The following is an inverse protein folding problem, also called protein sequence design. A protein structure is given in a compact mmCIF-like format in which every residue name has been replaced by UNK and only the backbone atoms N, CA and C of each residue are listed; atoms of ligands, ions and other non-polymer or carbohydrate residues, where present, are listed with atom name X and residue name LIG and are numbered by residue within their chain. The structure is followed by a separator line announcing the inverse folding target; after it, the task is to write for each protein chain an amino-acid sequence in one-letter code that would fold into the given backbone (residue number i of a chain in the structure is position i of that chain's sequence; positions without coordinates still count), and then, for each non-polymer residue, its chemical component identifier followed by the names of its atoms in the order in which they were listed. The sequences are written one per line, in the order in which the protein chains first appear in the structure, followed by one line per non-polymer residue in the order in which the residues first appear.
data_IF_082999714144
#
_entry.id   IF_082999714144
#
_cell.length_a   1.000
_cell.length_b   1.000
_cell.length_c   1.000
_cell.angle_alpha   90.00
_cell.angle_beta   90.00
_cell.angle_gamma   90.00
#
_symmetry.space_group_name_H-M   'P 1'
#
loop_
_entity.id
_entity.type
_entity.pdbx_description
1 polymer ?
#
# COMPACT_ATOMS: atom_id res chain seq x y z
N UNK A 1 -1.41 16.27 11.21
CA UNK A 1 -2.63 15.72 11.64
C UNK A 1 -3.70 15.18 11.43
N UNK A 2 -4.00 13.75 11.19
CA UNK A 2 -4.41 13.00 9.67
C UNK A 2 -5.99 12.81 11.40
N UNK A 3 -5.41 12.13 12.92
CA UNK A 3 -6.73 11.37 12.90
C UNK A 3 -7.02 11.50 14.72
N UNK A 4 -6.72 13.20 15.52
CA UNK A 4 -6.74 13.71 16.47
C UNK A 4 -8.46 13.28 17.08
N UNK A 5 -9.41 13.60 16.25
CA UNK A 5 -10.67 13.42 16.77
C UNK A 5 -10.94 11.91 17.10
N UNK A 6 -10.38 10.93 16.18
CA UNK A 6 -10.72 9.27 16.05
C UNK A 6 -10.42 8.72 17.67
N UNK A 7 -8.72 9.23 18.13
CA UNK A 7 -8.59 8.88 19.26
C UNK A 7 -9.51 9.79 20.85
N UNK A 8 -10.03 10.39 20.99
CA UNK A 8 -11.04 11.11 21.90
C UNK A 8 -12.42 9.82 22.10
N UNK A 9 -12.65 9.66 20.88
CA UNK A 9 -13.97 8.18 21.33
C UNK A 9 -14.03 7.06 21.15
N UNK A 10 -12.11 6.81 20.53
CA UNK A 10 -12.06 5.21 21.05
C UNK A 10 -11.81 4.70 22.50
N UNK A 11 -10.79 5.98 23.00
CA UNK A 11 -10.06 5.51 24.26
C UNK A 11 -11.05 6.50 25.77
N UNK A 12 -12.41 6.88 25.47
CA UNK A 12 -12.82 7.02 26.33
C UNK A 12 -14.09 6.69 26.60
N UNK A 13 -14.16 5.24 25.83
CA UNK A 13 -15.47 4.21 26.00
C UNK A 13 -15.16 3.11 25.87
N UNK A 14 -14.79 2.28 26.61
CA UNK A 14 -14.24 0.63 26.94
C UNK A 14 -13.23 0.04 27.29
N UNK A 15 -13.30 -0.68 28.13
CA UNK A 15 -12.01 -1.31 28.62
C UNK A 15 -11.32 -2.15 27.79
N UNK A 16 -10.08 -2.31 27.26
CA UNK A 16 -8.81 -2.75 26.54
C UNK A 16 -9.39 -4.33 26.85
N UNK A 17 -9.96 -5.66 25.98
CA UNK A 17 -9.70 -6.49 25.91
C UNK A 17 -8.68 -7.05 25.27
N UNK A 18 -7.80 -7.53 25.50
CA UNK A 18 -6.35 -8.17 24.52
C UNK A 18 -6.77 -9.23 23.16
N UNK A 19 -6.18 -8.79 22.23
CA UNK A 19 -6.36 -9.60 21.22
C UNK A 19 -6.63 -11.00 21.31
N UNK A 20 -6.01 -11.85 22.22
CA UNK A 20 -5.91 -13.15 22.58
C UNK A 20 -7.17 -13.93 22.84
N UNK A 21 -8.46 -13.35 23.11
CA UNK A 21 -9.94 -14.12 22.75
C UNK A 21 -10.39 -14.15 22.08
N UNK A 22 -9.99 -13.98 20.80
CA UNK A 22 -11.10 -14.11 19.24
C UNK A 22 -10.47 -14.83 18.19
N UNK A 23 -10.43 -15.95 19.09
CA UNK A 23 -10.46 -17.70 17.99
C UNK A 23 -11.85 -17.45 16.63
N UNK A 24 -11.36 -17.23 15.54
CA UNK A 24 -12.66 -17.43 14.35
C UNK A 24 -12.67 -18.56 14.12
N UNK A 25 -14.44 -19.01 14.23
CA UNK A 25 -15.24 -19.76 13.63
C UNK A 25 -15.71 -19.82 12.56
N UNK A 26 -15.37 -20.53 11.60
CA UNK A 26 -15.69 -20.71 10.06
C UNK A 26 -17.70 -21.02 10.13
N UNK A 27 -18.86 -19.97 9.53
CA UNK A 27 -20.19 -20.67 8.90
C UNK A 27 -20.43 -20.46 8.22
N UNK A 28 -20.85 -21.23 7.48
CA UNK A 28 -21.44 -20.85 6.19
C UNK A 28 -22.91 -20.64 6.16
N UNK A 29 -22.81 -19.58 5.26
CA UNK A 29 -24.28 -18.88 4.92
C UNK A 29 -24.66 -19.15 3.58
N UNK A 30 -25.42 -20.57 3.16
CA UNK A 30 -26.06 -20.63 1.94
C UNK A 30 -27.17 -19.85 1.77
N UNK A 31 -26.98 -18.40 1.03
CA UNK A 31 -28.35 -17.60 0.68
C UNK A 31 -28.34 -18.41 -1.35
N UNK A 32 -29.41 -19.41 -1.16
CA UNK A 32 -30.46 -20.28 -2.34
C UNK A 32 -31.33 -19.14 -2.43
N UNK A 33 -31.43 -17.95 -3.53
CA UNK A 33 -32.22 -17.91 -4.26
C UNK A 33 -33.50 -18.48 -5.37
N UNK A 34 -34.22 -19.63 -5.23
CA UNK A 34 -35.23 -20.10 -5.82
C UNK A 34 -35.64 -19.90 -7.46
N UNK A 35 -35.16 -20.92 -8.43
CA UNK A 35 -36.03 -20.83 -9.39
C UNK A 35 -35.66 -22.08 -10.62
N UNK A 36 -36.85 -22.76 -10.76
CA UNK A 36 -37.47 -23.70 -11.48
C UNK A 36 -36.92 -25.12 -11.54
N UNK A 37 -37.43 -26.28 -12.00
CA UNK A 37 -37.33 -27.44 -12.05
C UNK A 37 -36.46 -27.91 -13.39
N UNK A 38 -36.02 -29.00 -13.27
CA UNK A 38 -35.60 -29.73 -14.53
C UNK A 38 -34.76 -31.00 -14.34
N UNK A 39 -35.11 -32.21 -14.83
CA UNK A 39 -34.61 -33.16 -14.46
C UNK A 39 -33.41 -34.11 -15.31
N UNK A 40 -32.84 -35.30 -14.80
CA UNK A 40 -32.28 -36.18 -15.73
C UNK A 40 -30.58 -36.31 -15.75
N UNK A 41 -29.77 -36.91 -15.24
CA UNK A 41 -28.93 -37.83 -15.21
C UNK A 41 -27.25 -37.74 -15.82
N UNK A 42 -26.41 -38.94 -15.47
CA UNK A 42 -24.74 -38.65 -15.71
C UNK A 42 -24.66 -39.04 -17.16
N UNK A 43 -23.27 -39.09 -17.13
CA UNK A 43 -22.05 -39.75 -17.79
C UNK A 43 -20.62 -39.00 -18.27
N UNK A 44 -20.03 -39.93 -17.84
CA UNK A 44 -18.75 -40.33 -18.38
C UNK A 44 -17.35 -38.83 -18.66
N UNK A 45 -16.37 -39.70 -18.33
CA UNK A 45 -14.82 -38.83 -18.23
C UNK A 45 -14.27 -39.25 -19.92
N UNK A 46 -13.94 -38.45 -20.36
CA UNK A 46 -12.61 -38.55 -21.79
C UNK A 46 -11.98 -36.74 -21.66
N UNK A 47 -10.89 -36.62 -21.44
CA UNK A 47 -9.70 -37.31 -22.05
C UNK A 47 -9.05 -36.02 -23.25
N UNK A 48 -8.21 -35.12 -22.70
CA UNK A 48 -6.68 -34.82 -23.95
C UNK A 48 -7.08 -33.32 -24.43
N UNK A 49 -6.13 -32.67 -24.13
CA UNK A 49 -5.73 -31.13 -24.20
C UNK A 49 -4.73 -30.62 -23.78
N UNK A 50 -3.72 -30.63 -23.85
CA UNK A 50 -2.52 -30.26 -23.10
C UNK A 50 -2.29 -28.14 -23.66
N UNK A 51 -3.15 -28.04 -21.94
CA UNK A 51 -2.69 -26.50 -22.40
C UNK A 51 -1.72 -26.11 -21.23
N UNK A 52 -0.76 -25.89 -21.99
CA UNK A 52 0.50 -24.96 -21.65
C UNK A 52 0.08 -24.30 -19.91
N UNK A 53 0.62 -24.98 -19.17
CA UNK A 53 0.62 -24.36 -17.22
C UNK A 53 1.11 -22.60 -17.11
N UNK A 54 0.44 -21.84 -17.26
CA UNK A 54 0.65 -20.75 -16.93
C UNK A 54 1.78 -20.66 -16.15
N UNK A 55 3.34 -20.00 -15.68
CA UNK A 55 3.73 -19.82 -14.69
C UNK A 55 3.27 -19.80 -13.33
N UNK A 56 2.98 -20.21 -12.13
CA UNK A 56 2.79 -20.15 -11.18
C UNK A 56 4.21 -20.38 -10.16
N UNK A 57 5.26 -19.39 -9.98
CA UNK A 57 5.21 -18.88 -8.67
C UNK A 57 5.08 -19.51 -7.80
N UNK A 58 5.74 -20.78 -7.30
CA UNK A 58 6.03 -21.05 -6.18
C UNK A 58 7.32 -21.25 -5.46
N UNK A 59 7.42 -19.98 -4.57
CA UNK A 59 8.29 -19.75 -3.19
C UNK A 59 8.48 -21.45 -2.49
N UNK A 60 9.58 -21.86 -2.85
CA UNK A 60 9.66 -22.93 -2.16
C UNK A 60 9.76 -22.90 -0.79
N UNK A 61 9.33 -23.99 0.73
CA UNK A 61 9.26 -23.73 1.54
C UNK A 61 11.13 -23.00 1.91
N UNK A 62 11.98 -22.99 1.41
CA UNK A 62 13.00 -22.74 1.96
C UNK A 62 13.22 -21.76 1.67
N UNK A 63 13.01 -20.69 0.99
CA UNK A 63 12.86 -18.68 0.45
C UNK A 63 11.69 -18.82 1.56
N UNK A 64 10.73 -19.19 1.62
CA UNK A 64 9.30 -18.54 2.58
C UNK A 64 10.24 -18.45 4.46
N UNK A 65 11.26 -19.31 4.51
CA UNK A 65 11.73 -18.80 6.23
C UNK A 65 12.59 -18.26 6.00
N UNK A 66 13.05 -17.26 4.69
CA UNK A 66 14.46 -16.41 4.87
C UNK A 66 13.58 -14.74 5.01
N UNK A 67 12.15 -14.61 4.48
CA UNK A 67 11.88 -13.05 4.24
C UNK A 67 11.48 -12.56 6.13
N UNK A 68 11.65 -11.76 6.15
CA UNK A 68 11.73 -10.91 7.34
C UNK A 68 10.75 -9.46 7.34
N UNK A 69 10.11 -8.82 8.43
CA UNK A 69 10.25 -7.41 8.96
C UNK A 69 10.44 -7.57 10.36
N UNK A 70 11.05 -6.29 10.35
CA UNK A 70 11.31 -5.31 12.11
C UNK A 70 11.33 -4.12 11.64
N UNK A 71 10.36 -3.69 12.78
CA UNK A 71 9.74 -2.14 12.83
C UNK A 71 10.70 -1.68 14.15
N UNK A 72 11.52 -0.58 13.36
CA UNK A 72 12.31 -0.18 14.35
C UNK A 72 12.02 0.30 15.22
N UNK A 73 12.29 0.18 16.92
CA UNK A 73 11.98 0.50 18.28
C UNK A 73 12.85 1.45 19.03
N UNK A 74 14.12 1.11 18.87
CA UNK A 74 15.57 1.84 19.53
C UNK A 74 16.44 1.74 18.14
N UNK A 75 17.10 2.93 18.43
CA UNK A 75 17.68 3.30 16.79
C UNK A 75 19.42 3.77 17.82
N UNK A 76 20.64 3.57 17.75
CA UNK A 76 21.30 3.89 18.88
C UNK A 76 22.61 3.81 17.94
N UNK A 77 23.26 5.21 17.79
CA UNK A 77 24.63 5.66 16.97
C UNK A 77 26.06 5.06 17.64
N UNK A 78 26.78 4.51 17.18
CA UNK A 78 27.76 4.08 17.54
C UNK A 78 29.43 5.02 17.31
N UNK A 79 29.75 5.07 17.49
CA UNK A 79 31.18 5.92 17.28
C UNK A 79 31.72 5.37 15.82
N UNK A 80 32.10 6.59 15.00
CA UNK A 80 32.24 6.52 13.55
C UNK A 80 30.82 6.39 12.78
N UNK A 81 30.75 5.51 11.52
CA UNK A 81 29.81 5.55 10.82
C UNK A 81 28.86 4.34 11.40
N UNK A 82 28.76 3.82 12.21
CA UNK A 82 28.00 2.63 12.28
C UNK A 82 27.16 3.27 13.67
N UNK A 83 25.85 2.22 13.43
CA UNK A 83 24.73 2.10 14.09
C UNK A 83 24.39 1.28 14.01
N UNK A 84 22.95 0.57 15.03
CA UNK A 84 22.44 -0.52 15.07
C UNK A 84 20.94 0.05 15.69
N UNK A 85 20.09 -0.90 15.07
CA UNK A 85 18.28 -1.07 15.46
C UNK A 85 17.83 -1.84 15.87
N UNK A 86 17.40 -1.84 17.09
CA UNK A 86 16.61 -2.84 17.78
C UNK A 86 14.77 -2.95 17.88
N UNK A 87 14.66 -4.12 17.56
CA UNK A 87 13.22 -4.47 17.29
C UNK A 87 13.27 -5.81 17.28
N UNK A 88 11.68 -6.30 17.07
CA UNK A 88 11.19 -7.48 16.93
C UNK A 88 11.52 -7.84 15.23
N UNK A 89 12.02 -8.75 15.48
CA UNK A 89 12.39 -9.87 14.00
C UNK A 89 11.25 -10.22 14.03
N UNK A 90 10.43 -10.53 12.73
CA UNK A 90 9.72 -11.66 12.51
C UNK A 90 10.60 -12.31 11.17
N UNK A 91 10.77 -13.49 11.39
CA UNK A 91 11.50 -14.19 9.95
C UNK A 91 12.81 -14.24 10.56
N UNK A 92 13.56 -14.34 9.49
CA UNK A 92 15.24 -14.72 9.36
C UNK A 92 15.90 -13.58 8.28
N UNK A 93 16.53 -12.84 9.32
CA UNK A 93 17.64 -11.62 8.73
C UNK A 93 19.21 -12.28 8.50
N UNK A 94 19.89 -12.14 7.61
CA UNK A 94 21.22 -12.13 7.52
C UNK A 94 22.23 -10.94 7.16
N UNK A 95 23.38 -11.30 8.06
CA UNK A 95 24.32 -10.32 7.76
C UNK A 95 25.09 -10.73 6.09
N UNK A 96 25.41 -9.22 5.27
CA UNK A 96 25.48 -9.10 3.82
C UNK A 96 24.41 -8.82 3.36
N UNK A 97 22.67 -8.83 3.84
CA UNK A 97 21.88 -8.94 2.51
C UNK A 97 21.13 -7.54 2.47
N UNK A 98 21.47 -7.14 1.49
CA UNK A 98 20.68 -5.44 1.28
C UNK A 98 19.25 -5.82 1.45
N UNK A 99 18.87 -4.53 1.94
CA UNK A 99 17.04 -4.96 2.41
C UNK A 99 16.85 -3.34 2.34
N UNK A 100 15.56 -3.31 2.62
CA UNK A 100 14.96 -1.94 1.89
C UNK A 100 14.16 -1.64 3.40
N UNK A 101 14.63 -0.22 3.73
CA UNK A 101 13.88 0.51 4.75
C UNK A 101 12.51 1.47 4.65
N UNK A 102 11.48 1.67 4.78
CA UNK A 102 10.42 2.05 5.09
C UNK A 102 10.07 3.20 5.61
N UNK A 103 10.78 4.25 5.41
CA UNK A 103 10.25 5.45 6.59
C UNK A 103 9.13 6.03 6.69
N UNK A 104 8.74 6.25 7.97
CA UNK A 104 7.59 7.04 8.14
C UNK A 104 7.09 8.44 7.58
N UNK A 105 7.75 8.90 6.74
CA UNK A 105 7.62 10.04 5.86
C UNK A 105 7.28 9.53 4.35
N UNK A 106 7.45 8.11 3.67
CA UNK A 106 7.59 7.82 2.49
C UNK A 106 9.42 7.85 1.91
N UNK A 107 10.28 8.15 2.63
CA UNK A 107 11.69 7.79 2.05
C UNK A 107 12.04 6.28 2.04
N UNK A 108 12.45 5.73 1.14
CA UNK A 108 13.52 4.57 1.26
C UNK A 108 14.25 4.75 0.93
N UNK A 109 15.40 3.85 1.92
CA UNK A 109 16.73 3.29 1.37
C UNK A 109 17.11 1.74 1.15
N UNK A 110 18.14 1.63 0.95
CA UNK A 110 18.64 -0.20 0.61
C UNK A 110 20.24 -0.03 1.57
N UNK A 111 20.47 -0.12 2.53
CA UNK A 111 21.44 -0.49 3.02
C UNK A 111 21.76 -2.03 3.04
N UNK A 112 22.82 -2.17 3.61
CA UNK A 112 23.39 -3.31 3.80
C UNK A 112 23.41 -3.92 5.36
N UNK A 113 22.67 -4.87 5.82
CA UNK A 113 22.66 -5.56 6.98
C UNK A 113 24.50 -5.90 7.15
N UNK A 114 25.27 -5.33 8.26
CA UNK A 114 26.38 -5.64 8.33
C UNK A 114 26.64 -7.07 9.50
N UNK A 115 25.76 -6.98 10.05
CA UNK A 115 25.39 -8.02 11.71
C UNK A 115 24.24 -7.96 12.13
N UNK A 116 23.71 -9.12 12.53
CA UNK A 116 22.46 -9.43 13.17
C UNK A 116 22.66 -10.04 14.58
N UNK A 117 22.36 -9.51 15.50
CA UNK A 117 22.60 -9.76 16.89
C UNK A 117 20.90 -10.39 17.42
N UNK A 118 20.93 -11.55 17.54
CA UNK A 118 20.03 -12.03 18.48
C UNK A 118 19.71 -11.96 20.01
N UNK A 119 18.65 -11.10 20.12
CA UNK A 119 19.17 -10.82 21.93
C UNK A 119 18.18 -11.56 22.88
N UNK A 120 16.92 -11.81 22.11
CA UNK A 120 15.96 -12.86 22.82
C UNK A 120 14.87 -13.37 21.75
N UNK A 121 14.47 -15.00 22.50
CA UNK A 121 13.80 -15.01 21.63
C UNK A 121 12.21 -15.49 22.41
N UNK A 122 11.47 -14.67 21.60
CA UNK A 122 10.08 -14.64 22.30
C UNK A 122 9.47 -16.28 22.36
N UNK A 123 9.18 -16.47 23.62
CA UNK A 123 7.52 -17.72 23.78
C UNK A 123 6.49 -17.05 23.37
N UNK A 124 5.69 -17.77 22.02
CA UNK A 124 4.06 -17.99 22.53
C UNK A 124 3.37 -17.40 21.63
N UNK A 125 3.74 -16.18 20.64
CA UNK A 125 3.02 -15.41 19.76
C UNK A 125 3.16 -15.57 18.07
N UNK A 126 3.02 -16.40 17.57
CA UNK A 126 3.12 -16.93 16.16
C UNK A 126 4.53 -16.90 15.41
N UNK A 127 4.81 -17.39 14.63
CA UNK A 127 5.82 -17.70 13.65
C UNK A 127 7.55 -16.69 14.07
N UNK A 128 8.37 -17.41 14.50
CA UNK A 128 9.51 -17.04 14.39
C UNK A 128 10.26 -16.02 15.02
N UNK A 129 9.38 -15.13 15.74
CA UNK A 129 9.24 -14.15 16.38
C UNK A 129 10.66 -13.26 17.57
N UNK A 130 11.94 -13.12 17.50
CA UNK A 130 12.74 -12.56 17.64
C UNK A 130 13.06 -11.22 18.36
N UNK A 131 13.52 -10.47 20.00
CA UNK A 131 14.38 -9.48 19.54
C UNK A 131 16.02 -9.67 19.03
N UNK A 132 15.90 -8.59 18.01
CA UNK A 132 16.98 -8.77 17.29
C UNK A 132 17.66 -7.22 17.17
N UNK A 133 19.15 -7.29 16.89
CA UNK A 133 19.78 -5.95 16.71
C UNK A 133 20.43 -6.21 15.24
N UNK A 134 20.21 -5.27 14.22
CA UNK A 134 20.53 -5.16 13.13
C UNK A 134 21.62 -4.35 12.79
N UNK A 135 22.59 -4.51 12.75
CA UNK A 135 23.80 -3.40 11.99
C UNK A 135 23.97 -2.68 10.89
N UNK A 136 23.94 -1.72 11.11
CA UNK A 136 24.49 -0.75 9.71
C UNK A 136 25.58 -0.02 10.09
N UNK A 137 26.20 0.49 8.32
CA UNK A 137 27.27 1.13 8.19
C UNK A 137 26.91 2.63 7.48
N UNK A 138 27.28 3.48 7.35
CA UNK A 138 27.12 4.83 6.57
C UNK A 138 25.81 5.50 6.59
N UNK A 139 26.12 5.96 8.12
CA UNK A 139 24.85 7.09 8.68
C UNK A 139 24.90 8.09 8.26
N UNK A 140 25.62 8.78 7.42
CA UNK A 140 25.94 10.23 6.74
C UNK A 140 25.21 10.08 5.60
N UNK A 141 24.56 8.81 4.46
CA UNK A 141 23.58 8.75 3.24
C UNK A 141 22.32 8.58 3.61
N UNK A 142 22.41 8.04 4.95
CA UNK A 142 20.96 7.46 5.08
C UNK A 142 20.32 8.88 6.45
N UNK A 143 18.88 8.95 5.74
CA UNK A 143 18.09 9.38 7.08
C UNK A 143 17.86 8.57 8.29
N UNK A 144 17.93 9.41 9.91
CA UNK A 144 18.43 8.85 11.16
C UNK A 144 16.83 8.78 11.96
N UNK A 145 16.05 9.53 11.09
CA UNK A 145 14.57 9.64 12.55
C UNK A 145 13.86 8.06 11.43
N UNK A 146 14.45 6.86 11.99
CA UNK A 146 14.14 5.51 12.21
C UNK A 146 12.77 4.85 12.78
N UNK A 147 11.81 6.39 13.65
CA UNK A 147 10.94 5.93 14.21
C UNK A 147 9.92 5.44 13.32
N UNK A 148 9.74 4.40 13.39
CA UNK A 148 8.47 3.33 13.24
C UNK A 148 8.94 2.89 11.55
N UNK A 149 10.49 3.19 11.20
CA UNK A 149 10.93 3.00 10.32
C UNK A 149 10.44 1.18 10.20
N UNK A 150 10.62 0.38 8.67
CA UNK A 150 10.19 -1.15 8.59
C UNK A 150 11.27 -1.39 8.35
N UNK A 151 12.12 -2.71 8.41
CA UNK A 151 13.47 -3.25 7.55
C UNK A 151 12.77 -4.07 7.52
N UNK A 152 12.87 -4.85 5.49
CA UNK A 152 12.59 -5.66 5.31
C UNK A 152 13.60 -6.20 4.25
N UNK A 153 13.45 -7.70 3.81
CA UNK A 153 13.90 -8.01 2.79
C UNK A 153 13.01 -8.42 1.49
N UNK A 154 11.63 -8.35 2.43
CA UNK A 154 10.39 -8.20 0.87
C UNK A 154 11.17 -6.97 0.42
N UNK A 155 10.16 -7.24 -1.06
CA UNK A 155 10.25 -5.91 -1.76
C UNK A 155 9.36 -4.99 -2.03
N UNK A 156 9.88 -3.91 -1.79
CA UNK A 156 8.64 -2.80 -1.47
C UNK A 156 7.48 -2.84 -3.11
N UNK A 157 6.53 -2.29 -3.17
CA UNK A 157 6.21 -1.53 -4.81
C UNK A 157 5.59 -0.45 -4.52
N UNK A 158 5.96 0.62 -5.21
CA UNK A 158 5.53 2.06 -5.05
C UNK A 158 4.60 2.08 -6.13
N UNK A 159 4.70 1.19 -6.88
CA UNK A 159 3.54 1.22 -7.96
C UNK A 159 3.03 -0.26 -8.02
N UNK A 160 2.20 -0.64 -7.96
CA UNK A 160 1.63 -2.22 -7.95
C UNK A 160 1.52 -2.94 -8.91
N UNK A 161 2.57 -3.78 -9.68
CA UNK A 161 2.69 -4.60 -10.86
C UNK A 161 2.50 -5.63 -10.62
N UNK A 162 1.40 -5.94 -11.52
CA UNK A 162 0.44 -7.37 -11.63
C UNK A 162 1.16 -8.78 -12.01
N UNK A 163 2.35 -8.20 -12.70
CA UNK A 163 3.60 -9.29 -12.96
C UNK A 163 4.33 -9.59 -11.93
N UNK A 164 4.40 -8.91 -10.91
CA UNK A 164 4.93 -9.37 -9.82
C UNK A 164 3.66 -9.53 -8.49
N UNK A 165 4.87 -10.87 -7.51
CA UNK A 165 3.73 -10.82 -6.31
C UNK A 165 4.02 -9.87 -5.80
N UNK A 166 2.43 -9.38 -5.49
CA UNK A 166 1.96 -7.92 -4.82
C UNK A 166 1.97 -8.35 -3.08
N UNK A 167 2.92 -7.09 -2.74
CA UNK A 167 3.81 -7.17 -1.33
C UNK A 167 3.69 -6.10 -0.40
N UNK A 168 2.69 -5.98 0.74
CA UNK A 168 2.51 -4.73 1.20
C UNK A 168 3.38 -4.71 2.74
N UNK A 169 5.09 -4.55 2.90
CA UNK A 169 6.01 -5.41 4.04
C UNK A 169 5.99 -3.80 5.06
N UNK A 170 5.29 -2.78 4.37
CA UNK A 170 5.31 -1.45 5.34
C UNK A 170 4.30 -1.65 6.40
N UNK A 171 3.05 -1.93 6.00
CA UNK A 171 2.07 -2.88 6.90
C UNK A 171 2.01 -3.32 7.37
N UNK A 172 2.68 -4.69 7.16
CA UNK A 172 2.73 -5.95 7.63
C UNK A 172 3.95 -6.18 8.77
N UNK A 173 4.64 -5.36 8.54
CA UNK A 173 5.83 -4.40 10.15
C UNK A 173 5.07 -3.42 10.83
N UNK A 174 3.85 -2.93 10.61
CA UNK A 174 3.46 -2.00 11.71
C UNK A 174 2.10 -2.58 11.96
N UNK A 175 1.27 -3.95 11.62
CA UNK A 175 0.38 -4.45 11.99
C UNK A 175 0.74 -5.00 13.37
N UNK A 176 2.34 -6.03 12.89
CA UNK A 176 2.96 -6.80 13.69
C UNK A 176 3.10 -5.90 15.34
N UNK A 177 3.67 -4.56 15.23
CA UNK A 177 3.85 -3.87 16.36
C UNK A 177 2.85 -3.41 16.74
N UNK A 178 1.40 -3.12 16.53
CA UNK A 178 0.28 -2.26 16.67
C UNK A 178 0.42 -2.34 18.45
N UNK A 179 -0.16 -3.50 19.06
CA UNK A 179 -0.81 -3.64 20.23
C UNK A 179 0.62 -2.61 20.82
N UNK A 180 1.53 -2.36 20.74
CA UNK A 180 2.68 -1.57 21.22
C UNK A 180 2.73 -0.40 21.39
N UNK A 181 2.31 0.26 20.46
CA UNK A 181 2.21 1.52 19.41
C UNK A 181 1.03 2.32 19.62
N UNK A 182 -0.03 1.36 19.72
CA UNK A 182 -1.44 1.89 19.38
C UNK A 182 -1.71 3.13 20.17
N UNK A 183 -1.22 3.46 22.00
CA UNK A 183 -1.15 4.54 22.53
C UNK A 183 -0.67 5.75 21.81
N UNK A 184 0.31 5.96 20.91
CA UNK A 184 1.06 6.61 20.33
C UNK A 184 0.45 7.19 19.07
N UNK A 185 -0.05 8.68 19.25
CA UNK A 185 -0.21 9.17 18.27
C UNK A 185 0.07 9.12 17.07
N UNK A 186 1.27 9.66 17.26
CA UNK A 186 1.97 9.78 15.54
C UNK A 186 2.10 8.55 15.30
N UNK A 187 2.17 7.27 16.18
CA UNK A 187 2.32 5.71 15.35
C UNK A 187 0.84 5.56 14.53
N UNK A 188 -0.26 6.06 15.71
CA UNK A 188 -1.87 5.20 15.27
C UNK A 188 -2.08 6.31 13.57
N UNK A 189 -1.31 7.60 13.83
CA UNK A 189 -1.84 8.35 12.36
C UNK A 189 -1.16 7.68 11.18
N UNK A 190 0.20 7.52 11.25
CA UNK A 190 0.87 6.89 10.44
C UNK A 190 -0.13 5.42 9.68
N UNK A 191 0.07 4.39 11.28
CA UNK A 191 -0.61 2.94 10.61
C UNK A 191 -1.68 3.10 9.66
N UNK A 192 -2.58 4.16 10.05
CA UNK A 192 -4.30 4.36 9.60
C UNK A 192 -3.77 5.23 8.07
N UNK A 193 -2.75 5.92 7.86
CA UNK A 193 -2.42 6.05 6.69
C UNK A 193 -1.77 5.31 5.25
N UNK A 194 -0.96 4.61 6.31
CA UNK A 194 -0.59 3.37 5.36
C UNK A 194 -1.74 2.04 5.42
N UNK A 195 -2.51 1.61 6.21
CA UNK A 195 -3.44 0.93 6.27
C UNK A 195 -4.34 1.58 4.86
N UNK A 196 -4.82 2.60 4.44
CA UNK A 196 -5.35 3.27 3.57
C UNK A 196 -4.99 3.63 2.25
N UNK A 197 -3.52 3.23 2.33
CA UNK A 197 -3.11 3.32 0.67
C UNK A 197 -2.85 2.25 0.24
N UNK A 198 -2.80 1.29 1.46
CA UNK A 198 -2.13 -0.06 1.20
C UNK A 198 -3.29 -0.84 -0.21
N UNK A 199 -2.67 -1.59 -0.35
CA UNK A 199 -3.03 -2.34 -1.81
C UNK A 199 -3.32 -3.83 -1.01
N UNK A 200 -4.21 -4.53 -1.61
CA UNK A 200 -5.00 -5.72 -0.84
C UNK A 200 -5.47 -6.80 -1.56
N UNK A 201 -4.79 -8.10 -1.77
CA UNK A 201 -5.14 -9.57 -2.33
C UNK A 201 -6.71 -9.94 -1.62
N UNK A 202 -7.71 -9.96 -2.60
CA UNK A 202 -8.67 -10.08 -2.57
C UNK A 202 -9.19 -11.19 -2.98
N UNK A 203 -9.64 -12.26 -2.47
CA UNK A 203 -10.07 -13.44 -2.68
C UNK A 203 -11.41 -13.56 -3.43
N UNK A 204 -11.52 -14.04 -4.57
CA UNK A 204 -12.74 -13.97 -5.40
C UNK A 204 -13.27 -15.43 -5.23
N UNK A 205 -14.48 -15.65 -5.74
CA UNK A 205 -14.73 -17.14 -6.64
C UNK A 205 -15.89 -16.70 -7.99
N UNK A 206 -15.50 -17.32 -8.55
CA UNK A 206 -15.76 -16.90 -9.82
C UNK A 206 -16.53 -18.92 -10.96
N UNK A 207 -17.40 -18.27 -11.50
CA UNK A 207 -18.17 -19.23 -11.93
C UNK A 207 -17.29 -19.34 -13.86
N UNK A 208 -16.04 -19.98 -13.64
CA UNK A 208 -15.07 -19.90 -14.74
C UNK A 208 -13.47 -19.43 -14.56
N UNK A 209 -12.90 -19.54 -15.48
CA UNK A 209 -11.49 -18.71 -15.27
C UNK A 209 -11.84 -16.94 -15.58
N UNK A 210 -11.27 -16.02 -14.88
CA UNK A 210 -10.91 -14.74 -15.54
C UNK A 210 -10.77 -14.55 -17.02
N UNK A 211 -11.24 -13.74 -17.94
CA UNK A 211 -11.08 -13.76 -19.33
C UNK A 211 -9.45 -13.21 -19.48
N UNK A 212 -8.98 -14.33 -20.21
CA UNK A 212 -7.08 -13.94 -20.16
C UNK A 212 -7.40 -13.10 -21.35
N UNK A 213 -6.81 -11.56 -21.22
CA UNK A 213 -6.52 -10.67 -21.83
C UNK A 213 -4.88 -10.66 -22.63
N UNK A 214 -4.83 -10.19 -23.23
CA UNK A 214 -3.42 -9.61 -23.95
C UNK A 214 -3.03 -8.60 -23.63
N UNK A 215 -1.45 -8.88 -22.96
CA UNK A 215 -0.73 -7.87 -22.21
C UNK A 215 -0.92 -7.77 -20.83
N UNK A 216 -2.02 -8.54 -19.96
CA UNK A 216 -2.20 -8.53 -18.66
C UNK A 216 -3.63 -7.67 -18.49
N UNK A 217 -4.41 -6.84 -19.46
CA UNK A 217 -5.46 -6.45 -19.40
C UNK A 217 -6.42 -6.97 -19.96
N UNK A 218 -7.79 -7.28 -19.32
CA UNK A 218 -9.22 -7.40 -19.66
C UNK A 218 -10.21 -7.31 -19.13
N UNK A 219 -10.89 -6.83 -20.27
CA UNK A 219 -12.41 -5.99 -20.12
C UNK A 219 -13.14 -6.49 -19.83
N UNK A 220 -13.83 -6.81 -18.65
CA UNK A 220 -14.78 -7.21 -18.09
C UNK A 220 -16.11 -7.41 -18.24
N UNK A 221 -17.04 -7.98 -18.90
CA UNK A 221 -18.37 -7.86 -19.70
C UNK A 221 -18.93 -7.54 -18.63
N UNK A 222 -19.97 -6.48 -18.78
CA UNK A 222 -20.95 -5.81 -18.19
C UNK A 222 -22.19 -6.83 -17.84
N UNK A 223 -22.20 -7.23 -16.24
CA UNK A 223 -23.10 -8.18 -15.77
C UNK A 223 -21.97 -9.36 -15.17
N UNK A 224 -21.06 -9.65 -15.63
CA UNK A 224 -19.92 -10.39 -14.60
C UNK A 224 -20.37 -10.22 -13.34
N UNK A 225 -20.60 -11.31 -12.61
CA UNK A 225 -20.67 -11.29 -10.84
C UNK A 225 -19.47 -11.99 -10.80
N UNK A 226 -19.24 -11.77 -9.78
CA UNK A 226 -17.71 -12.62 -8.73
C UNK A 226 -18.74 -12.88 -7.43
N UNK A 227 -18.36 -13.67 -6.27
CA UNK A 227 -18.59 -13.88 -4.72
C UNK A 227 -17.40 -13.55 -4.64
N UNK A 228 -17.68 -12.71 -3.30
CA UNK A 228 -16.24 -12.31 -2.18
C UNK A 228 -16.66 -13.10 -1.19
N UNK A 229 -15.99 -13.70 -0.90
CA UNK A 229 -16.03 -14.67 0.51
C UNK A 229 -16.30 -13.82 2.25
N UNK A 230 -16.74 -14.11 3.00
CA UNK A 230 -16.97 -13.06 4.01
C UNK A 230 -16.41 -14.66 5.46
N UNK A 231 -15.85 -13.58 6.63
CA UNK A 231 -15.76 -14.41 7.79
C UNK A 231 -16.56 -13.85 8.83
N UNK A 232 -16.76 -15.05 9.83
CA UNK A 232 -17.81 -14.54 10.81
C UNK A 232 -16.94 -14.48 11.92
N UNK A 233 -16.61 -13.03 12.58
CA UNK A 233 -15.61 -12.99 13.82
C UNK A 233 -16.61 -13.69 15.44
N UNK A 234 -15.89 -13.32 15.99
CA UNK A 234 -16.64 -14.01 17.24
C UNK A 234 -17.87 -13.69 18.24
N UNK A 235 -17.73 -12.19 17.91
CA UNK A 235 -19.21 -11.17 18.08
C UNK A 235 -20.18 -11.90 17.07
N UNK A 236 -20.12 -12.31 16.40
CA UNK A 236 -21.07 -13.06 15.25
C UNK A 236 -21.07 -12.25 14.15
N UNK A 237 -19.93 -10.91 14.24
CA UNK A 237 -20.44 -10.08 12.48
C UNK A 237 -19.43 -10.47 11.58
N UNK A 238 -20.18 -10.05 9.92
CA UNK A 238 -19.18 -10.09 9.76
C UNK A 238 -17.76 -9.20 8.96
N UNK A 239 -16.75 -10.16 8.76
CA UNK A 239 -15.87 -9.10 8.28
C UNK A 239 -15.32 -9.55 6.49
N UNK A 240 -14.89 -8.71 6.26
CA UNK A 240 -14.15 -9.01 4.73
C UNK A 240 -12.68 -8.99 4.72
N UNK A 241 -12.04 -10.42 4.81
CA UNK A 241 -10.95 -10.87 4.67
C UNK A 241 -9.98 -10.53 3.35
N UNK A 242 -8.96 -9.60 3.84
CA UNK A 242 -8.21 -9.11 2.63
C UNK A 242 -6.88 -9.49 3.47
N UNK A 243 -5.67 -9.61 2.72
CA UNK A 243 -4.44 -10.08 2.82
C UNK A 243 -3.65 -9.11 1.96
N UNK A 244 -2.34 -8.48 2.87
CA UNK A 244 -1.39 -7.91 2.67
C UNK A 244 -0.18 -8.65 1.63
N UNK A 245 0.02 -9.39 1.45
CA UNK A 245 0.80 -10.42 0.27
C UNK A 245 0.08 -11.78 0.33
N UNK A 246 0.79 -12.91 -0.61
CA UNK A 246 0.45 -14.21 -0.93
C UNK A 246 0.75 -15.03 0.08
N UNK A 247 1.41 -14.70 1.26
CA UNK A 247 2.26 -15.90 2.29
C UNK A 247 0.80 -15.97 2.86
N UNK A 248 0.44 -14.70 3.18
CA UNK A 248 -1.04 -14.51 4.67
C UNK A 248 -2.28 -15.48 3.27
N UNK A 249 -2.21 -14.81 2.20
CA UNK A 249 -3.85 -15.43 1.72
C UNK A 249 -3.31 -16.74 1.61
N UNK A 250 -2.06 -17.77 1.28
CA UNK A 250 -2.55 -18.91 1.23
C UNK A 250 -2.61 -19.73 2.73
N UNK A 251 -2.71 -18.62 3.75
CA UNK A 251 -3.00 -19.19 5.03
C UNK A 251 -4.72 -19.96 5.11
N UNK A 252 -5.20 -19.27 3.82
CA UNK A 252 -6.79 -19.72 3.63
C UNK A 252 -6.95 -20.96 3.09
N UNK A 253 -6.09 -21.40 2.76
CA UNK A 253 -5.79 -22.92 1.76
C UNK A 253 -7.01 -23.89 3.11
N UNK A 254 -7.86 -24.47 1.99
CA UNK A 254 -8.35 -25.52 2.72
C UNK A 254 -9.95 -24.99 3.61
N UNK A 255 -9.69 -23.29 3.52
CA UNK A 255 -11.25 -22.75 4.10
C UNK A 255 -12.39 -22.29 3.01
N UNK A 256 -12.03 -22.90 1.96
CA UNK A 256 -12.38 -22.61 0.96
C UNK A 256 -13.10 -23.93 0.45
N UNK A 257 -14.38 -23.91 0.15
CA UNK A 257 -15.45 -25.16 0.16
C UNK A 257 -15.09 -26.05 -1.36
N UNK A 258 -14.96 -27.40 -1.33
CA UNK A 258 -14.92 -27.82 -2.40
C UNK A 258 -15.56 -27.29 -3.63
N UNK A 259 -14.57 -27.37 -4.69
CA UNK A 259 -14.95 -26.27 -6.09
C UNK A 259 -14.70 -24.68 -6.29
N UNK A 260 -14.48 -24.28 -5.24
CA UNK A 260 -14.32 -22.79 -5.31
C UNK A 260 -12.78 -22.55 -6.20
N UNK A 261 -12.88 -21.91 -7.43
CA UNK A 261 -11.99 -22.02 -7.81
C UNK A 261 -11.61 -21.02 -7.86
N UNK A 262 -10.76 -19.91 -6.95
CA UNK A 262 -10.36 -18.50 -6.09
C UNK A 262 -8.93 -18.22 -7.36
N UNK A 263 -9.90 -16.93 -7.46
CA UNK A 263 -9.25 -16.03 -8.21
C UNK A 263 -8.94 -15.15 -6.90
N UNK A 264 -7.73 -13.96 -7.56
CA UNK A 264 -7.69 -13.03 -6.51
C UNK A 264 -7.68 -11.80 -7.28
N UNK A 265 -7.91 -10.14 -6.75
CA UNK A 265 -8.17 -9.24 -7.45
C UNK A 265 -7.26 -8.42 -6.01
N UNK A 266 -6.48 -7.50 -6.65
CA UNK A 266 -5.68 -6.42 -6.35
C UNK A 266 -6.49 -5.10 -6.05
N UNK A 267 -7.28 -4.99 -4.90
CA UNK A 267 -8.07 -3.45 -4.38
C UNK A 267 -7.25 -2.66 -3.37
N UNK A 268 -7.84 -1.62 -3.52
CA UNK A 268 -6.88 -0.18 -2.80
C UNK A 268 -8.22 -0.57 -1.58
N UNK A 269 -7.70 0.20 -0.60
CA UNK A 269 -8.96 0.40 0.28
C UNK A 269 -10.34 1.33 0.22
N UNK A 270 -10.12 2.20 -0.73
CA UNK A 270 -11.49 2.91 -0.92
C UNK A 270 -12.38 1.89 -2.02
N UNK A 271 -12.15 0.72 -2.32
CA UNK A 271 -12.67 0.06 -3.64
C UNK A 271 -13.35 -0.96 -2.44
N UNK A 272 -12.56 -1.47 -1.57
CA UNK A 272 -13.10 -2.14 -0.27
C UNK A 272 -13.48 -1.68 0.50
N UNK A 273 -13.91 -0.52 0.83
CA UNK A 273 -14.97 0.21 1.51
C UNK A 273 -16.24 0.32 0.59
N UNK A 274 -16.48 0.59 -0.34
CA UNK A 274 -17.60 0.24 -1.37
C UNK A 274 -17.89 -0.71 -1.98
N UNK A 275 -17.14 -2.00 -1.67
CA UNK A 275 -17.95 -3.19 -1.15
C UNK A 275 -18.02 -3.71 -0.16
N UNK A 276 -18.18 -3.28 1.00
CA UNK A 276 -19.05 -3.57 2.20
C UNK A 276 -20.20 -3.63 2.12
N UNK A 277 -20.86 -4.54 3.58
CA UNK A 277 -22.40 -4.63 3.73
C UNK A 277 -22.21 -3.37 4.65
N UNK A 278 -23.71 -2.93 5.24
CA UNK A 278 -23.18 -2.24 6.49
C UNK A 278 -23.80 -2.81 7.85
N UNK A 279 -22.19 -2.36 8.57
CA UNK A 279 -21.97 -2.87 9.92
C UNK A 279 -21.17 -3.94 9.83
N UNK A 280 -20.46 -4.45 8.21
CA UNK A 280 -19.35 -4.96 8.15
C UNK A 280 -17.80 -4.43 8.12
N UNK A 281 -16.88 -5.06 8.97
CA UNK A 281 -15.76 -5.10 9.12
C UNK A 281 -14.64 -5.90 7.92
N UNK A 282 -13.62 -4.49 8.03
CA UNK A 282 -12.49 -5.29 7.27
C UNK A 282 -11.58 -6.23 8.44
N UNK A 283 -11.20 -7.47 8.08
CA UNK A 283 -10.32 -7.98 8.65
C UNK A 283 -9.01 -8.04 7.70
N UNK A 284 -7.58 -7.60 8.03
CA UNK A 284 -6.26 -7.80 7.11
C UNK A 284 -5.47 -9.04 7.94
N UNK A 285 -4.73 -10.31 6.88
CA UNK A 285 -4.43 -11.33 7.00
C UNK A 285 -5.17 -12.37 8.25
N UNK A 286 -6.53 -12.55 8.35
CA UNK A 286 -6.91 -13.60 9.14
C UNK A 286 -6.75 -14.18 9.69
N UNK A 287 -5.94 -14.94 8.57
CA UNK A 287 -4.91 -16.85 8.71
C UNK A 287 -3.50 -16.28 8.75
N UNK A 288 -3.12 -15.16 8.78
CA UNK A 288 -1.47 -14.63 8.96
C UNK A 288 -1.16 -14.88 10.16
N UNK A 289 0.32 -15.18 10.54
CA UNK A 289 1.05 -14.70 11.89
C UNK A 289 0.07 -13.77 12.83
N UNK A 290 -0.12 -12.95 12.20
CA UNK A 290 -1.17 -11.35 13.10
C UNK A 290 -2.23 -10.81 11.94
N UNK A 291 -3.32 -10.99 12.67
CA UNK A 291 -4.31 -10.11 11.96
C UNK A 291 -4.83 -8.82 12.56
N UNK A 292 -5.30 -7.89 12.20
CA UNK A 292 -5.83 -6.61 11.69
C UNK A 292 -7.68 -6.46 11.57
N UNK A 293 -8.38 -6.04 12.78
CA UNK A 293 -9.57 -5.94 12.43
C UNK A 293 -9.96 -4.25 12.28
N UNK A 294 -10.02 -4.01 11.13
CA UNK A 294 -10.83 -2.63 10.86
C UNK A 294 -12.33 -2.79 11.57
N UNK A 295 -13.19 -2.43 12.64
CA UNK A 295 -14.39 -2.27 12.69
C UNK A 295 -15.24 -1.30 11.89
N UNK A 296 -16.43 -1.49 11.84
CA UNK A 296 -17.13 -0.25 11.20
C UNK A 296 -17.09 0.87 11.24
N UNK A 297 -17.11 1.13 12.75
CA UNK A 297 -17.42 2.60 12.99
C UNK A 297 -15.77 2.85 13.19
N UNK A 298 -14.65 2.04 13.08
CA UNK A 298 -13.50 2.84 12.58
C UNK A 298 -13.49 3.25 10.87
N UNK A 299 -14.05 2.24 10.57
CA UNK A 299 -14.22 2.75 9.02
C UNK A 299 -14.83 3.98 8.69
N UNK A 300 -16.59 4.13 9.24
CA UNK A 300 -16.55 5.19 9.14
C UNK A 300 -15.90 6.35 9.63
N UNK A 301 -15.06 6.25 10.43
CA UNK A 301 -14.87 7.87 11.11
C UNK A 301 -13.19 7.87 10.33
N UNK A 302 -12.62 6.93 9.40
CA UNK A 302 -11.88 6.96 8.63
C UNK A 302 -11.98 8.01 7.13
N UNK A 303 -13.47 7.51 7.07
CA UNK A 303 -13.89 7.62 5.65
C UNK A 303 -14.38 9.37 5.43
N UNK A 304 -14.61 9.57 6.95
CA UNK A 304 -15.51 11.15 7.52
C UNK A 304 -14.43 12.12 7.94
N UNK A 305 -12.97 11.43 7.97
CA UNK A 305 -11.83 12.50 8.08
C UNK A 305 -11.61 13.09 7.19
N UNK A 306 -11.17 14.79 7.67
CA UNK A 306 -10.51 15.35 6.37
C UNK A 306 -9.35 14.74 5.76
N UNK A 307 -8.62 14.27 6.51
CA UNK A 307 -7.41 13.85 5.27
C UNK A 307 -7.94 12.90 4.25
N UNK A 308 -8.83 11.85 4.93
CA UNK A 308 -8.74 10.68 3.24
C UNK A 308 -9.59 11.70 2.81
N UNK A 309 -10.67 11.97 2.96
CA UNK A 309 -11.56 13.34 1.89
C UNK A 309 -10.55 13.77 1.16
N UNK A 310 -9.69 14.24 1.91
CA UNK A 310 -8.49 15.53 0.47
C UNK A 310 -7.82 14.06 0.12
N UNK A 311 -7.38 13.18 0.24
CA UNK A 311 -6.90 12.46 -0.29
C UNK A 311 -7.61 11.03 -1.63
N UNK A 312 -8.65 10.84 -1.15
CA UNK A 312 -9.30 9.90 -1.77
C UNK A 312 -10.85 10.30 -2.56
N UNK A 313 -10.93 11.56 -1.88
CA UNK A 313 -12.32 12.59 -1.98
C UNK A 313 -12.28 12.71 -3.52
N UNK A 314 -12.64 14.01 -4.21
CA UNK A 314 -12.86 14.75 -5.43
C UNK A 314 -11.59 15.41 -5.56
N UNK A 315 -10.68 15.77 -5.98
CA UNK A 315 -9.85 16.66 -6.13
C UNK A 315 -10.26 18.02 -6.42
N UNK A 316 -9.82 18.82 -5.24
CA UNK A 316 -10.39 20.24 -5.39
C UNK A 316 -9.13 20.76 -6.15
N UNK A 317 -9.52 21.97 -7.18
CA UNK A 317 -8.67 22.67 -7.82
C UNK A 317 -8.56 23.85 -7.16
N UNK A 318 -7.27 24.37 -6.58
CA UNK A 318 -7.17 25.47 -6.23
C UNK A 318 -6.28 26.66 -6.97
N UNK A 319 -7.01 27.54 -7.44
CA UNK A 319 -6.03 28.46 -8.30
C UNK A 319 -5.30 30.14 -7.16
N UNK A 320 -3.92 29.71 -6.89
CA UNK A 320 -3.33 30.83 -6.14
C UNK A 320 -2.66 31.80 -7.16
N UNK A 321 -3.09 32.94 -6.52
CA UNK A 321 -2.06 34.23 -7.42
C UNK A 321 -0.76 34.45 -6.47
N UNK A 322 0.07 33.77 -7.10
CA UNK A 322 1.61 33.90 -6.46
C UNK A 322 1.99 35.92 -5.78
N UNK A 323 2.38 36.44 -5.18
CA UNK A 323 2.61 37.40 -4.87
C UNK A 323 3.40 38.08 -5.48
N UNK A 324 3.95 39.08 -5.81
CA UNK A 324 4.76 39.89 -6.72
C UNK A 324 6.60 39.59 -5.41
N UNK A 325 6.41 39.56 -4.36
CA UNK A 325 7.57 39.75 -3.58
C UNK A 325 7.63 38.46 -2.38
N UNK A 326 6.55 36.87 -2.88
CA UNK A 326 6.45 36.17 -2.57
C UNK A 326 8.21 35.08 -3.25
N UNK A 327 8.75 34.63 -1.94
CA UNK A 327 10.31 34.21 -2.40
C UNK A 327 10.01 32.46 -2.22
N UNK A 328 9.75 32.00 -3.76
CA UNK A 328 10.07 30.21 -3.85
C UNK A 328 11.35 29.81 -4.35
N UNK A 329 11.44 28.73 -3.55
CA UNK A 329 13.05 27.88 -3.99
C UNK A 329 12.17 26.85 -4.99
N UNK A 330 12.96 26.68 -5.82
CA UNK A 330 12.78 26.10 -6.80
C UNK A 330 14.08 25.17 -7.54
N UNK A 331 13.92 23.59 -7.53
CA UNK A 331 14.96 22.85 -8.19
C UNK A 331 14.37 21.64 -8.27
N UNK A 332 15.42 20.90 -9.23
CA UNK A 332 15.36 19.56 -9.12
C UNK A 332 14.84 18.55 -8.42
N UNK A 333 13.95 17.84 -8.09
CA UNK A 333 13.64 16.67 -6.71
C UNK A 333 14.43 16.16 -6.95
N UNK A 334 15.16 15.54 -5.84
CA UNK A 334 16.32 14.53 -5.40
C UNK A 334 16.04 13.38 -6.05
N UNK A 335 17.28 12.79 -6.25
CA UNK A 335 16.10 11.05 -7.00
C UNK A 335 15.88 10.52 -6.13
N UNK A 336 14.67 9.92 -6.03
CA UNK A 336 14.27 8.14 -5.10
C UNK A 336 13.02 7.72 -5.93
N UNK A 337 12.84 6.92 -5.35
CA UNK A 337 11.49 5.59 -5.99
C UNK A 337 10.14 6.41 -6.66
N UNK A 338 9.89 7.27 -5.54
CA UNK A 338 8.74 8.29 -5.58
C UNK A 338 8.80 9.28 -7.03
N UNK A 339 10.12 10.39 -6.74
CA UNK A 339 10.37 10.78 -8.14
C UNK A 339 10.10 9.99 -9.61
N UNK A 340 10.95 8.83 -9.32
CA UNK A 340 10.91 7.71 -10.52
C UNK A 340 9.39 7.76 -10.85
N UNK A 341 8.85 6.58 -10.19
CA UNK A 341 7.58 6.53 -10.25
C UNK A 341 6.47 8.05 -10.97
N UNK A 342 6.55 8.62 -10.04
CA UNK A 342 5.89 9.90 -11.21
C UNK A 342 6.66 10.40 -12.38
N UNK A 343 7.99 10.72 -12.57
CA UNK A 343 8.15 10.77 -13.91
C UNK A 343 8.01 9.87 -14.56
N UNK A 344 8.03 8.20 -14.75
CA UNK A 344 7.43 7.41 -15.55
C UNK A 344 5.53 7.76 -16.14
N UNK A 345 5.08 8.12 -14.93
CA UNK A 345 3.52 8.48 -15.19
C UNK A 345 3.50 9.59 -16.12
N UNK A 346 4.11 10.69 -15.45
CA UNK A 346 4.47 11.54 -16.60
C UNK A 346 4.57 11.56 -17.93
N UNK A 347 5.53 10.75 -18.44
CA UNK A 347 5.71 10.10 -19.39
C UNK A 347 5.05 9.50 -20.23
N UNK A 348 4.39 8.49 -19.45
CA UNK A 348 3.32 7.72 -20.15
C UNK A 348 2.07 8.35 -20.34
N UNK A 349 1.68 9.44 -19.56
CA UNK A 349 0.67 10.52 -19.93
C UNK A 349 1.14 11.27 -21.26
N UNK A 350 1.97 12.26 -21.32
CA UNK A 350 2.37 12.66 -22.26
C UNK A 350 2.66 12.14 -23.68
N UNK A 351 2.64 10.84 -23.51
CA UNK A 351 2.59 10.13 -25.05
C UNK A 351 1.08 9.27 -25.17
N UNK A 352 0.10 9.46 -24.23
CA UNK A 352 -1.36 9.52 -24.34
C UNK A 352 -2.08 10.55 -24.91
N UNK A 353 -1.18 11.40 -24.97
CA UNK A 353 -1.59 12.39 -24.67
C UNK A 353 -0.82 13.44 -26.26
N UNK A 354 -1.28 13.84 -27.52
CA UNK A 354 -0.62 14.14 -28.55
C UNK A 354 -0.75 15.28 -28.48
N UNK A 355 -1.55 16.34 -27.82
CA UNK A 355 -1.46 17.70 -27.59
C UNK A 355 -0.59 18.60 -26.67
N UNK A 356 0.29 17.84 -25.83
CA UNK A 356 0.95 17.46 -24.99
C UNK A 356 2.42 17.84 -25.95
N UNK A 357 3.14 18.78 -26.00
CA UNK A 357 4.47 19.08 -26.32
C UNK A 357 5.31 18.93 -25.18
N UNK A 358 5.21 19.19 -24.43
CA UNK A 358 6.15 19.02 -23.03
C UNK A 358 5.82 18.52 -21.85
N UNK A 359 6.33 18.03 -20.64
CA UNK A 359 6.17 18.24 -19.31
C UNK A 359 7.60 18.14 -18.65
N UNK A 360 7.40 19.05 -17.16
CA UNK A 360 8.99 19.64 -16.70
C UNK A 360 7.78 18.79 -14.97
N UNK A 361 9.42 19.01 -14.38
CA UNK A 361 9.24 18.49 -13.33
C UNK A 361 10.12 18.95 -12.38
N UNK A 362 9.54 20.39 -11.29
CA UNK A 362 10.19 20.69 -10.33
C UNK A 362 9.99 20.56 -9.02
N UNK A 363 10.97 21.08 -7.95
CA UNK A 363 10.51 20.82 -6.48
C UNK A 363 10.46 22.41 -6.17
N UNK A 364 8.97 22.66 -5.86
CA UNK A 364 9.03 24.12 -4.99
C UNK A 364 9.04 24.01 -3.42
N UNK A 365 9.89 24.74 -2.76
CA UNK A 365 9.38 25.06 -1.74
C UNK A 365 9.05 26.45 -1.44
N UNK A 366 8.02 26.81 -0.13
CA UNK A 366 7.73 28.29 -0.15
C UNK A 366 8.64 28.85 1.24
N UNK A 367 8.33 29.77 1.91
CA UNK A 367 9.11 30.48 2.53
C UNK A 367 8.56 29.61 4.42
N UNK A 368 7.71 29.28 4.19
CA UNK A 368 7.13 28.29 5.51
C UNK A 368 7.97 26.57 4.92
N UNK A 369 8.46 26.60 4.33
CA UNK A 369 9.39 25.29 3.98
C UNK A 369 8.28 23.75 3.15
N UNK A 370 7.36 24.39 3.14
CA UNK A 370 6.34 23.80 2.35
C UNK A 370 6.52 23.08 1.10
N UNK A 371 6.62 21.91 0.87
CA UNK A 371 7.00 21.90 -0.18
C UNK A 371 5.51 20.84 -1.41
N UNK A 372 5.92 20.95 -2.46
CA UNK A 372 5.32 20.23 -3.56
C UNK A 372 6.10 20.20 -4.77
N UNK A 373 5.66 19.63 -5.45
CA UNK A 373 6.49 18.73 -7.18
C UNK A 373 5.41 20.20 -8.24
N UNK A 374 6.00 21.24 -8.86
CA UNK A 374 6.21 21.90 -9.49
C UNK A 374 5.78 21.11 -10.94
N UNK A 375 4.27 20.87 -11.88
CA UNK A 375 4.41 20.28 -13.08
C UNK A 375 4.27 21.71 -14.27
N UNK A 376 5.27 21.19 -14.84
CA UNK A 376 5.40 22.46 -16.50
C UNK A 376 4.61 21.88 -17.13
N UNK A 377 3.15 21.94 -18.01
CA UNK A 377 2.94 21.73 -19.58
C UNK A 377 2.93 22.47 -20.21
N UNK A 378 3.61 21.92 -21.12
CA UNK A 378 3.43 22.77 -22.70
C UNK A 378 2.31 22.20 -23.31
N UNK A 379 0.73 23.01 -23.01
CA UNK A 379 -0.17 22.97 -23.51
C UNK A 379 -1.11 24.67 -23.68
N UNK A 380 -2.18 24.11 -24.97
CA UNK A 380 -3.13 25.28 -24.96
C UNK A 380 -3.74 25.92 -23.65
N UNK A 381 -3.68 27.25 -23.75
CA UNK A 381 -4.00 27.67 -22.47
C UNK A 381 -5.78 27.69 -21.62
N UNK A 382 -6.82 27.86 -23.07
CA UNK A 382 -7.96 26.79 -23.21
C UNK A 382 -8.09 25.67 -22.58
N UNK A 383 -8.74 25.29 -21.93
CA UNK A 383 -8.66 24.05 -20.96
C UNK A 383 -7.82 23.18 -20.52
N UNK A 384 -6.74 23.69 -19.78
CA UNK A 384 -5.41 23.83 -19.39
C UNK A 384 -5.57 22.84 -17.97
N UNK A 385 -6.35 23.59 -17.08
CA UNK A 385 -6.83 22.60 -15.88
C UNK A 385 -7.47 21.21 -15.76
N UNK A 386 -8.18 20.96 -16.80
CA UNK A 386 -8.30 19.68 -17.60
C UNK A 386 -7.36 18.84 -17.05
N UNK A 387 -5.93 19.25 -17.83
CA UNK A 387 -4.74 18.45 -18.25
C UNK A 387 -4.45 18.60 -16.57
N UNK A 388 -4.65 19.58 -16.29
CA UNK A 388 -3.88 19.76 -14.56
C UNK A 388 -4.44 18.46 -13.39
N UNK A 389 -5.81 18.63 -13.64
CA UNK A 389 -6.62 17.62 -13.12
C UNK A 389 -6.62 16.31 -13.50
N UNK A 390 -6.20 15.99 -14.70
CA UNK A 390 -6.39 14.68 -15.38
C UNK A 390 -4.21 13.99 -14.96
N UNK A 391 -3.50 14.43 -15.08
CA UNK A 391 -2.11 14.62 -14.47
C UNK A 391 -2.19 14.24 -12.74
N UNK A 392 -2.93 15.19 -12.27
CA UNK A 392 -2.87 15.04 -10.87
C UNK A 392 -3.62 13.94 -10.19
N UNK A 393 -4.55 13.25 -10.97
CA UNK A 393 -5.34 12.16 -10.93
C UNK A 393 -4.48 10.64 -10.88
N UNK A 394 -3.63 10.53 -12.15
CA UNK A 394 -2.40 9.82 -12.48
C UNK A 394 -1.67 9.63 -11.83
N UNK A 395 -1.22 10.84 -10.89
CA UNK A 395 -0.13 10.64 -9.79
C UNK A 395 0.20 10.50 -8.68
N UNK A 396 -1.47 11.41 -7.95
CA UNK A 396 -1.66 11.16 -6.96
C UNK A 396 -1.46 10.13 -5.52
N UNK A 397 -1.64 9.22 -5.93
CA UNK A 397 -1.11 7.88 -5.30
C UNK A 397 0.33 7.63 -4.98
N UNK A 398 0.99 8.03 -5.98
CA UNK A 398 2.62 8.76 -5.66
C UNK A 398 3.02 9.36 -4.40
N UNK A 399 2.09 10.31 -4.13
CA UNK A 399 2.51 11.49 -3.25
C UNK A 399 2.37 11.29 -2.04
N UNK A 400 3.42 10.79 -1.45
CA UNK A 400 3.74 10.06 -0.15
C UNK A 400 4.61 11.17 0.69
N UNK A 401 5.62 11.28 0.33
CA UNK A 401 6.34 12.28 1.05
C UNK A 401 6.19 13.73 0.94
N UNK A 402 5.99 13.90 -0.51
CA UNK A 402 5.55 15.17 -1.28
C UNK A 402 4.24 15.51 -1.77
N UNK A 403 3.17 15.60 -0.33
CA UNK A 403 1.87 15.27 -0.40
C UNK A 403 1.30 16.35 -1.69
N UNK A 404 1.88 17.43 -2.35
CA UNK A 404 1.46 18.27 -3.03
C UNK A 404 1.89 18.75 -4.52
N UNK A 405 1.24 18.92 -5.19
CA UNK A 405 1.12 18.87 -6.81
C UNK A 405 0.68 20.20 -7.03
N UNK A 406 1.44 21.11 -7.72
CA UNK A 406 1.54 22.49 -8.55
C UNK A 406 1.45 22.01 -9.80
N UNK A 407 0.34 23.01 -10.52
CA UNK A 407 0.86 23.10 -12.28
C UNK A 407 0.54 24.60 -12.60
N UNK A 408 1.60 24.69 -13.46
CA UNK A 408 2.11 25.93 -14.87
C UNK A 408 1.54 25.38 -16.08
N UNK A 409 1.31 26.21 -17.19
CA UNK A 409 1.17 26.29 -18.86
C UNK A 409 3.02 26.81 -18.82
N UNK A 410 3.48 26.24 -19.64
CA UNK A 410 4.76 26.46 -20.17
C UNK A 410 4.57 28.22 -20.04
N UNK A 411 3.86 28.54 -20.86
CA UNK A 411 4.00 29.97 -21.01
C UNK A 411 3.51 30.85 -19.88
N UNK A 412 3.50 30.60 -18.57
CA UNK A 412 3.10 31.05 -17.70
C UNK A 412 4.33 30.38 -16.75
N UNK A 413 5.18 29.65 -17.26
CA UNK A 413 6.70 29.30 -16.38
C UNK A 413 7.58 30.25 -16.57
N UNK A 414 7.39 31.26 -16.89
CA UNK A 414 8.79 32.15 -17.03
C UNK A 414 9.57 32.49 -15.87
N UNK A 415 8.72 32.54 -14.58
CA UNK A 415 9.07 32.48 -13.50
C UNK A 415 10.76 30.98 -13.09
N UNK A 416 10.12 30.15 -13.79
CA UNK A 416 11.19 29.14 -13.55
C UNK A 416 12.49 28.45 -14.51
N UNK A 417 12.41 30.29 -15.39
CA UNK A 417 13.19 29.33 -16.59
C UNK A 417 14.47 29.24 -16.27
N UNK A 418 15.15 30.14 -15.22
CA UNK A 418 16.30 29.93 -14.84
C UNK A 418 16.57 28.53 -14.01
N UNK A 419 15.65 28.15 -13.35
CA UNK A 419 15.57 26.96 -12.81
C UNK A 419 15.47 25.74 -13.85
N UNK A 420 15.27 25.60 -14.77
CA UNK A 420 15.46 24.57 -15.75
C UNK A 420 16.61 24.48 -16.63
N UNK A 421 17.31 24.12 -16.02
CA UNK A 421 18.45 23.25 -16.77
C UNK A 421 18.49 22.09 -17.24
N UNK A 422 17.93 21.22 -16.51
CA UNK A 422 18.23 20.05 -17.49
C UNK A 422 17.05 19.37 -18.55
N UNK A 423 16.97 18.26 -18.99
CA UNK A 423 15.87 17.89 -19.91
C UNK A 423 14.27 17.62 -19.20
N UNK A 424 13.28 18.83 -20.23
CA UNK A 424 12.08 17.74 -19.45
C UNK A 424 11.90 16.23 -19.13
N UNK A 425 10.75 15.92 -18.70
CA UNK A 425 10.73 14.74 -18.25
C UNK A 425 9.83 14.09 -19.58
N UNK A 426 9.39 14.69 -20.64
CA UNK A 426 8.79 14.86 -21.60
C UNK A 426 8.91 15.42 -22.51
N UNK A 427 9.46 15.44 -23.68
CA UNK A 427 9.36 16.02 -25.02
C UNK A 427 8.75 15.40 -26.06
N UNK A 428 7.86 15.65 -27.06
CA UNK A 428 7.54 14.95 -28.17
C UNK A 428 8.17 14.89 -29.17
#
# INVERSE_FOLDING_TARGET
MFFDKLKKELFHGGKGQSNEDRNVSASQGQFSRASGEGTEKPFSQASGGEAEEPLSQTAMGEERSKRFTLMAERLEIAAGEEFYVEGDLVGQAQAGELVTVLYRDGNIAHPVIEKVEILEKKGDVSADTRTARLYFSGKKALDLDWKYAVITDIPYQIEVDVNKAVENPYLLGLIQAFDRHIREEDFWNLFFRELVRSHYLLPVRMDGSMPKGQGGEVTLEKGMTFGVYRVSLNDGSSALPVYTDWVALEGMAGQCGDGWKRETMVMHFPQLVDMLEEGESIIVNPYGPKFFVVDPKTIANIVNSSGYQGEFGEAKVASKAVQKDEKILLGYPAESEEVEAIRRRLVAFGKKHPEISMIDLLLKADEEGTQSYLVIVDVPEEGCRDYFGSIYNACRDLLHRVTYMDFVTLRRAEFARTARTEPPVYQR
#
